data_IF_068469492312
#
_entry.id   IF_068469492312
#
_cell.length_a   1.000
_cell.length_b   1.000
_cell.length_c   1.000
_cell.angle_alpha   90.00
_cell.angle_beta   90.00
_cell.angle_gamma   90.00
#
_symmetry.space_group_name_H-M   'P 1'
#
loop_
_entity.id
_entity.type
_entity.pdbx_description
1 polymer ?
#
# COMPACT_ATOMS: atom_id res chain seq x y z
N UNK A 1 -18.22 -21.52 9.43
CA UNK A 1 -18.22 -20.27 8.49
C UNK A 1 -18.61 -19.49 9.10
N UNK A 2 -18.27 -18.08 9.40
CA UNK A 2 -19.03 -17.25 9.71
C UNK A 2 -19.58 -16.22 8.34
N UNK A 3 -21.13 -15.36 8.68
CA UNK A 3 -21.42 -15.16 7.05
C UNK A 3 -20.39 -14.02 6.71
N UNK A 4 -19.61 -13.06 7.50
CA UNK A 4 -18.99 -12.38 6.65
C UNK A 4 -17.46 -12.93 6.25
N UNK A 5 -17.20 -14.28 6.55
CA UNK A 5 -15.94 -14.82 5.71
C UNK A 5 -16.90 -15.42 4.06
N UNK A 6 -18.03 -15.61 4.50
CA UNK A 6 -18.85 -15.85 3.06
C UNK A 6 -18.81 -14.92 2.18
N UNK A 7 -18.48 -13.66 3.04
CA UNK A 7 -18.95 -12.42 1.74
C UNK A 7 -18.02 -11.59 1.51
N UNK A 8 -16.99 -12.11 2.34
CA UNK A 8 -15.66 -11.25 1.92
C UNK A 8 -14.76 -11.72 0.63
N UNK A 9 -14.43 -10.72 -0.37
CA UNK A 9 -14.19 -10.91 -1.55
C UNK A 9 -12.78 -12.06 -1.49
N UNK A 10 -12.17 -13.04 -2.58
CA UNK A 10 -10.95 -13.24 -2.67
C UNK A 10 -10.07 -12.51 -2.49
N UNK A 11 -8.87 -13.19 -1.54
CA UNK A 11 -7.43 -12.70 -2.00
C UNK A 11 -6.76 -12.19 -3.16
N UNK A 12 -6.54 -10.92 -3.08
CA UNK A 12 -5.59 -10.39 -4.52
C UNK A 12 -4.43 -10.92 -4.50
N UNK A 13 -4.19 -11.64 -5.43
CA UNK A 13 -2.51 -11.41 -5.62
C UNK A 13 -1.66 -11.30 -6.87
N UNK A 14 -1.25 -10.00 -7.02
CA UNK A 14 -0.71 -9.11 -7.84
C UNK A 14 0.56 -9.65 -8.58
N UNK A 15 0.26 -9.91 -10.17
CA UNK A 15 1.71 -10.53 -10.56
C UNK A 15 2.86 -9.77 -10.56
N UNK A 16 3.82 -10.61 -10.83
CA UNK A 16 4.86 -9.73 -10.54
C UNK A 16 5.15 -8.26 -11.75
N UNK A 17 5.43 -7.57 -11.23
CA UNK A 17 5.37 -5.89 -11.69
C UNK A 17 7.26 -5.44 -12.35
N UNK A 18 8.25 -6.46 -12.26
CA UNK A 18 9.36 -6.35 -12.89
C UNK A 18 10.51 -5.48 -12.18
N UNK A 19 11.38 -4.59 -12.61
CA UNK A 19 12.63 -4.02 -11.62
C UNK A 19 11.62 -2.93 -11.29
N UNK A 20 12.16 -2.42 -9.50
CA UNK A 20 11.37 -1.35 -8.96
C UNK A 20 12.40 -0.24 -8.98
N UNK A 21 12.25 0.10 -10.33
CA UNK A 21 13.10 0.99 -10.83
C UNK A 21 11.88 2.17 -11.13
N UNK A 22 11.28 4.05 -10.80
CA UNK A 22 10.25 4.23 -10.91
C UNK A 22 10.63 5.39 -12.50
N UNK A 23 11.51 5.37 -13.04
CA UNK A 23 12.15 5.83 -14.28
C UNK A 23 11.94 5.10 -15.10
N UNK A 24 12.17 3.38 -15.43
CA UNK A 24 11.91 2.72 -15.68
C UNK A 24 10.84 1.88 -15.92
N UNK A 25 9.82 1.80 -14.77
CA UNK A 25 8.99 1.16 -14.41
C UNK A 25 7.90 1.87 -13.61
N UNK A 26 7.39 2.91 -14.07
CA UNK A 26 6.89 3.69 -13.02
C UNK A 26 5.58 3.02 -12.18
N UNK A 27 4.47 2.02 -12.92
CA UNK A 27 3.75 1.81 -12.38
C UNK A 27 3.94 0.68 -11.44
N UNK A 28 5.10 -0.09 -10.88
CA UNK A 28 5.37 -0.48 -9.94
C UNK A 28 5.77 0.28 -8.55
N UNK A 29 4.26 0.15 -7.68
CA UNK A 29 4.33 0.76 -6.77
C UNK A 29 5.48 0.46 -5.52
N UNK A 30 6.55 -1.09 -5.25
CA UNK A 30 7.57 -0.41 -4.93
C UNK A 30 8.28 -0.14 -5.42
N UNK A 31 8.79 0.48 -6.14
CA UNK A 31 9.82 1.63 -7.16
C UNK A 31 9.43 3.22 -5.78
N UNK A 32 8.17 3.81 -5.83
CA UNK A 32 8.20 4.71 -5.26
C UNK A 32 8.22 4.21 -4.05
N UNK A 33 7.51 3.24 -3.07
CA UNK A 33 7.78 2.70 -2.00
C UNK A 33 9.13 2.94 -1.30
N UNK A 34 10.32 2.38 -1.93
CA UNK A 34 11.07 2.14 -2.03
C UNK A 34 12.21 4.17 -1.68
N UNK A 35 11.69 4.61 -2.82
CA UNK A 35 12.08 5.93 -2.99
C UNK A 35 11.41 6.93 -1.28
N UNK A 36 9.97 6.55 -1.16
CA UNK A 36 9.34 6.55 0.08
C UNK A 36 10.05 6.95 1.19
N UNK A 37 10.53 5.25 1.48
CA UNK A 37 11.27 5.00 2.23
C UNK A 37 12.68 5.60 2.76
N UNK A 38 13.48 5.69 1.65
CA UNK A 38 14.43 6.66 1.69
C UNK A 38 14.56 8.39 1.87
N UNK A 39 13.39 8.82 1.58
CA UNK A 39 13.04 10.21 1.98
C UNK A 39 13.39 10.53 3.11
N UNK A 40 14.45 11.54 3.28
CA UNK A 40 14.67 12.35 4.54
C UNK A 40 13.59 13.30 4.63
N UNK A 41 13.20 14.26 3.53
CA UNK A 41 11.89 15.58 3.57
C UNK A 41 10.76 14.86 3.86
N UNK A 42 10.19 15.67 4.85
CA UNK A 42 8.71 14.57 4.67
C UNK A 42 8.02 14.68 4.11
N UNK A 43 7.87 15.95 3.43
CA UNK A 43 7.06 15.97 2.12
C UNK A 43 7.43 15.35 0.91
N UNK A 44 8.44 15.31 0.39
CA UNK A 44 8.85 14.61 -0.71
C UNK A 44 8.61 13.29 -0.22
N UNK A 45 9.00 13.05 1.01
CA UNK A 45 8.45 11.48 0.90
C UNK A 45 6.95 10.93 1.13
N UNK A 46 6.03 11.94 1.39
CA UNK A 46 4.48 12.05 1.22
C UNK A 46 4.32 11.70 -0.44
N UNK A 47 5.14 13.08 -0.98
CA UNK A 47 4.72 12.72 -2.48
C UNK A 47 5.21 11.41 -3.56
N UNK A 48 6.10 11.10 -2.96
CA UNK A 48 6.53 9.41 -3.41
C UNK A 48 5.87 8.17 -2.81
N UNK A 49 5.02 8.96 -1.73
CA UNK A 49 4.12 7.49 -1.00
C UNK A 49 2.90 7.80 -1.64
N UNK A 50 2.40 8.55 -1.93
CA UNK A 50 1.21 9.30 -2.34
C UNK A 50 1.31 8.31 -4.30
N UNK A 51 2.46 8.83 -4.98
CA UNK A 51 2.47 8.07 -6.09
C UNK A 51 1.99 6.72 -6.07
N UNK A 52 2.92 6.09 -5.23
CA UNK A 52 2.77 4.33 -5.11
C UNK A 52 2.07 3.89 -4.32
N UNK A 53 1.24 4.66 -3.33
CA UNK A 53 -0.21 4.03 -3.26
C UNK A 53 -1.37 4.59 -4.48
N UNK A 54 -1.32 5.27 -5.42
CA UNK A 54 -1.74 5.14 -6.50
C UNK A 54 -1.83 4.23 -7.49
N UNK A 55 -0.44 4.06 -7.58
CA UNK A 55 0.19 3.18 -8.86
C UNK A 55 -0.52 1.67 -7.96
N UNK A 56 -0.71 1.53 -6.64
CA UNK A 56 -0.77 0.32 -5.93
C UNK A 56 -2.37 0.68 -6.21
N UNK A 57 -3.05 1.13 -6.21
CA UNK A 57 -4.85 0.99 -5.98
C UNK A 57 -4.84 0.70 -7.44
N UNK A 58 -4.39 1.38 -8.77
CA UNK A 58 -4.44 0.77 -10.27
C UNK A 58 -4.27 -0.59 -9.97
N UNK A 59 -2.84 -1.50 -9.97
CA UNK A 59 -2.62 -2.27 -10.06
C UNK A 59 -3.74 -3.64 -9.83
N UNK A 60 -4.15 -2.96 -7.69
CA UNK A 60 -4.86 -4.08 -7.23
C UNK A 60 -6.25 -3.99 -8.07
N UNK A 61 -7.17 -2.52 -8.51
CA UNK A 61 -8.11 -2.48 -9.45
C UNK A 61 -8.11 -3.52 -10.59
N UNK A 62 -6.91 -3.60 -11.20
CA UNK A 62 -6.81 -4.10 -12.41
C UNK A 62 -6.47 -5.63 -12.23
N UNK A 63 -6.25 -6.01 -10.73
CA UNK A 63 -6.39 -7.09 -11.21
C UNK A 63 -7.21 -8.14 -9.71
N UNK A 64 -8.79 -7.45 -9.77
CA UNK A 64 -10.10 -7.44 -9.50
C UNK A 64 -10.56 -7.24 -7.90
N UNK A 65 -9.48 -5.74 -7.53
CA UNK A 65 -9.74 -5.82 -6.25
C UNK A 65 -10.85 -4.59 -6.36
N UNK A 66 -12.27 -4.79 -5.16
CA UNK A 66 -13.22 -3.82 -5.67
C UNK A 66 -13.36 -2.70 -4.25
N UNK A 67 -12.27 -2.40 -4.24
CA UNK A 67 -11.72 -1.23 -3.17
C UNK A 67 -11.62 -1.66 -1.59
N UNK A 68 -11.58 -3.03 -1.08
CA UNK A 68 -11.61 -3.70 0.09
C UNK A 68 -11.07 -4.77 -0.19
N UNK A 69 -10.81 -5.59 0.88
CA UNK A 69 -10.62 -7.19 1.28
C UNK A 69 -9.11 -7.91 0.75
N UNK A 70 -9.25 -9.12 0.97
CA UNK A 70 -7.38 -9.16 1.26
C UNK A 70 -6.52 -8.89 0.46
N UNK A 71 -5.23 -8.42 0.64
CA UNK A 71 -4.12 -8.12 -0.15
C UNK A 71 -2.83 -8.82 0.35
N UNK A 72 -2.81 -10.06 0.64
CA UNK A 72 -1.69 -10.15 1.90
C UNK A 72 -0.39 -10.16 1.94
N UNK A 73 0.07 -9.91 2.59
CA UNK A 73 1.77 -9.79 2.54
C UNK A 73 2.76 -10.76 2.07
N UNK A 74 2.32 -12.01 2.68
CA UNK A 74 2.50 -13.23 2.91
C UNK A 74 2.83 -13.69 0.70
N UNK A 75 2.06 -13.17 -0.01
CA UNK A 75 2.59 -12.90 -1.50
C UNK A 75 3.20 -11.95 -1.88
N UNK A 76 4.56 -12.28 -2.22
CA UNK A 76 5.38 -11.34 -1.99
C UNK A 76 5.26 -9.64 -3.10
N UNK A 77 4.56 -10.45 -4.78
CA UNK A 77 4.17 -8.89 -5.70
C UNK A 77 3.40 -8.02 -4.64
N UNK A 78 2.45 -8.36 -3.77
CA UNK A 78 2.00 -7.43 -2.73
C UNK A 78 2.53 -6.39 -1.76
N UNK A 79 3.59 -6.99 -1.33
CA UNK A 79 4.27 -5.72 -1.06
C UNK A 79 4.59 -4.39 -1.20
N UNK A 80 5.03 -4.37 -2.55
CA UNK A 80 5.03 -2.29 -2.75
C UNK A 80 3.97 -2.18 -2.70
N UNK A 81 2.70 -2.17 -2.70
CA UNK A 81 1.28 -1.87 -2.72
C UNK A 81 1.04 -1.59 -1.18
N UNK A 82 1.38 -2.57 -0.11
CA UNK A 82 1.02 -2.71 1.25
C UNK A 82 2.42 -1.47 1.70
N UNK A 83 3.43 -1.34 1.19
CA UNK A 83 4.22 -0.26 1.73
C UNK A 83 4.32 0.93 1.46
N UNK A 84 3.64 1.04 0.10
CA UNK A 84 3.18 2.59 0.00
C UNK A 84 2.40 2.94 0.45
N UNK A 85 1.20 2.16 1.00
CA UNK A 85 -0.17 2.57 1.77
C UNK A 85 0.57 3.09 3.37
N UNK A 86 1.71 2.00 3.83
CA UNK A 86 1.80 2.57 5.00
C UNK A 86 2.88 3.75 4.59
N UNK A 87 3.73 4.25 4.22
CA UNK A 87 4.95 5.29 3.74
C UNK A 87 3.79 6.15 3.50
N UNK A 88 2.53 6.40 3.03
CA UNK A 88 1.70 7.61 3.13
C UNK A 88 1.24 7.86 3.84
N UNK A 89 1.01 6.71 4.84
CA UNK A 89 -0.14 7.21 6.73
C UNK A 89 1.56 7.77 7.44
N UNK A 90 2.40 7.03 7.47
CA UNK A 90 3.73 7.88 7.89
C UNK A 90 4.22 9.34 7.67
N UNK A 91 3.79 9.29 6.34
CA UNK A 91 4.43 10.51 6.04
C UNK A 91 3.46 11.76 6.21
N UNK A 92 2.33 11.33 6.36
CA UNK A 92 1.03 12.06 6.49
C UNK A 92 0.85 12.50 7.85
N UNK A 93 1.04 11.71 8.88
CA UNK A 93 1.39 11.85 10.34
C UNK A 93 2.40 12.65 10.35
N UNK A 94 3.95 12.80 9.41
CA UNK A 94 4.67 13.98 10.33
C UNK A 94 4.65 15.10 9.65
N UNK A 95 3.36 15.35 8.57
CA UNK A 95 2.87 16.80 8.71
C UNK A 95 1.65 17.12 8.81
N UNK A 96 1.21 16.27 10.48
CA UNK A 96 -0.32 16.60 10.61
C UNK A 96 -1.12 16.33 10.00
N UNK A 97 -1.33 15.54 9.26
CA UNK A 97 -2.49 15.06 8.76
C UNK A 97 -3.12 13.86 8.75
N UNK A 98 -3.47 14.05 10.21
CA UNK A 98 -4.17 13.11 11.15
C UNK A 98 -4.92 11.85 10.29
N UNK A 99 -6.17 13.05 9.61
CA UNK A 99 -7.44 11.89 9.42
C UNK A 99 -6.91 10.64 8.07
N UNK A 100 -5.84 11.60 7.04
CA UNK A 100 -5.37 10.65 6.11
C UNK A 100 -4.39 9.50 6.78
N UNK A 101 -3.82 9.71 7.85
CA UNK A 101 -2.97 8.89 8.84
C UNK A 101 -3.95 7.43 9.17
N UNK A 102 -4.82 7.89 9.62
CA UNK A 102 -6.05 7.03 10.06
C UNK A 102 -6.99 6.36 8.66
N UNK A 103 -6.85 6.91 7.86
CA UNK A 103 -7.50 6.45 6.50
C UNK A 103 -6.47 5.37 5.72
N UNK A 104 -5.11 5.83 5.82
CA UNK A 104 -4.48 5.23 5.30
C UNK A 104 -4.03 3.64 6.17
N UNK A 105 -4.26 4.20 7.79
CA UNK A 105 -4.02 2.92 8.47
C UNK A 105 -5.11 2.16 8.18
N UNK A 106 -6.54 2.11 8.25
CA UNK A 106 -7.39 1.76 7.84
C UNK A 106 -7.28 0.78 6.84
N UNK A 107 -7.60 1.32 5.83
CA UNK A 107 -6.77 0.05 4.63
C UNK A 107 -5.81 -0.58 4.76
N UNK A 108 -4.82 -0.15 5.20
CA UNK A 108 -3.91 -0.71 5.62
C UNK A 108 -4.49 -2.63 6.25
N UNK A 109 -4.69 -2.21 7.48
CA UNK A 109 -5.63 -3.08 8.36
C UNK A 109 -7.24 -4.53 7.70
N UNK A 110 -7.21 -3.58 6.86
CA UNK A 110 -8.34 -4.09 5.70
C UNK A 110 -7.40 -5.25 5.10
N UNK A 111 -6.57 -4.72 3.78
CA UNK A 111 -5.64 -5.36 3.41
C UNK A 111 -4.85 -6.67 4.29
N UNK A 112 -4.34 -6.43 4.96
CA UNK A 112 -3.71 -7.58 6.11
C UNK A 112 -3.54 -7.26 6.98
N UNK A 113 -4.37 -7.13 8.31
CA UNK A 113 -4.34 -6.79 9.47
C UNK A 113 -2.45 -7.01 10.44
N UNK A 114 -1.90 -8.04 9.96
CA UNK A 114 -0.45 -8.42 10.84
C UNK A 114 0.40 -7.48 10.07
N UNK A 115 -0.03 -6.77 8.92
CA UNK A 115 1.25 -5.32 8.44
C UNK A 115 1.18 -4.47 9.12
N UNK A 116 -0.09 -3.92 10.03
CA UNK A 116 -0.38 -2.78 10.66
C UNK A 116 0.82 -2.14 11.58
N UNK A 117 1.28 -3.05 12.80
CA UNK A 117 2.13 -3.24 13.73
C UNK A 117 3.44 -2.95 12.98
N UNK A 118 3.86 -3.40 12.16
CA UNK A 118 5.22 -3.93 11.77
C UNK A 118 5.50 -2.57 10.75
N UNK A 119 5.09 -2.56 9.80
CA UNK A 119 4.79 -1.21 8.81
C UNK A 119 4.49 -0.20 9.57
N UNK A 120 3.91 0.18 10.36
CA UNK A 120 3.27 1.93 10.98
C UNK A 120 4.33 1.86 12.13
N UNK A 121 5.23 0.95 12.75
CA UNK A 121 5.79 1.53 14.35
C UNK A 121 6.82 2.69 13.88
#
# INVERSE_FOLDING_TARGET
MKINDMLAPPPVHLPEMGEPDAMKNPANPLAWALLAEGATDPLVRYAFARTGYHRGLDALRGNGWKGFGPVPWSHEPNRGVLRSIAQLALAARAIDEESEYDRCRALLSDCDPDCVAELLT
#
